data_IF_609206399833
#
_entry.id   IF_609206399833
#
_cell.length_a   1.000
_cell.length_b   1.000
_cell.length_c   1.000
_cell.angle_alpha   90.00
_cell.angle_beta   90.00
_cell.angle_gamma   90.00
#
_symmetry.space_group_name_H-M   'P 1'
#
loop_
_entity.id
_entity.type
_entity.pdbx_description
1 polymer ?
#
# COMPACT_ATOMS: atom_id res chain seq x y z
N UNK A 1 -11.53 -11.94 -4.44
CA UNK A 1 -11.10 -11.56 -5.60
C UNK A 1 -9.49 -11.13 -4.99
N UNK A 2 -8.54 -11.86 -5.29
CA UNK A 2 -7.14 -11.00 -4.65
C UNK A 2 -6.92 -9.53 -5.15
N UNK A 3 -6.50 -8.84 -4.02
CA UNK A 3 -6.47 -7.45 -4.56
C UNK A 3 -4.93 -7.82 -5.11
N UNK A 4 -5.38 -6.91 -6.55
CA UNK A 4 -4.33 -6.70 -7.16
C UNK A 4 -3.18 -6.27 -6.49
N UNK A 5 -3.23 -5.19 -5.60
CA UNK A 5 -1.86 -4.67 -5.02
C UNK A 5 -1.11 -5.38 -3.90
N UNK A 6 -2.07 -6.22 -3.13
CA UNK A 6 -1.64 -7.00 -2.00
C UNK A 6 -0.76 -8.39 -2.91
N UNK A 7 -1.67 -8.48 -4.17
CA UNK A 7 -0.74 -10.05 -5.07
C UNK A 7 0.34 -9.27 -5.85
N UNK A 8 0.84 -7.59 -6.08
CA UNK A 8 1.74 -7.16 -6.42
C UNK A 8 2.90 -7.29 -5.73
N UNK A 9 2.49 -6.73 -4.53
CA UNK A 9 3.36 -7.00 -3.40
C UNK A 9 3.59 -8.48 -3.10
N UNK A 10 3.17 -9.05 -2.58
CA UNK A 10 3.28 -10.57 -2.70
C UNK A 10 4.73 -10.99 -3.92
N UNK A 11 4.18 -10.82 -4.78
CA UNK A 11 5.20 -10.82 -6.11
C UNK A 11 6.44 -10.12 -5.77
N UNK A 12 6.31 -8.74 -5.14
CA UNK A 12 7.61 -8.46 -5.02
C UNK A 12 8.62 -9.25 -3.85
N UNK A 13 7.72 -9.74 -2.68
CA UNK A 13 7.97 -10.63 -1.76
C UNK A 13 8.68 -12.11 -2.47
N UNK A 14 7.80 -12.71 -3.19
CA UNK A 14 8.43 -13.86 -3.78
C UNK A 14 9.64 -13.77 -4.45
N UNK A 15 9.83 -12.55 -5.05
CA UNK A 15 11.47 -12.39 -5.61
C UNK A 15 12.04 -12.29 -4.75
N UNK A 16 12.12 -12.20 -4.17
CA UNK A 16 13.29 -11.67 -2.40
C UNK A 16 13.81 -12.88 -2.23
N UNK A 17 13.15 -13.92 -1.56
CA UNK A 17 12.99 -14.85 -0.73
C UNK A 17 13.27 -16.38 -1.47
N UNK A 18 14.02 -16.19 -2.79
CA UNK A 18 14.32 -17.37 -3.95
C UNK A 18 12.98 -18.87 -3.27
N UNK A 19 12.09 -18.09 -2.49
CA UNK A 19 10.89 -19.36 -1.80
C UNK A 19 10.23 -19.67 -3.05
N UNK A 20 10.93 -21.51 -3.02
CA UNK A 20 10.33 -22.12 -4.01
C UNK A 20 8.99 -22.56 -4.13
N UNK A 21 8.02 -22.55 -5.27
CA UNK A 21 6.23 -22.39 -4.91
C UNK A 21 6.11 -23.73 -4.73
N UNK A 22 4.77 -23.92 -4.28
CA UNK A 22 4.44 -25.10 -3.74
C UNK A 22 3.89 -25.42 -5.23
N UNK A 23 4.08 -26.25 -5.97
CA UNK A 23 2.84 -26.47 -6.89
C UNK A 23 2.86 -28.25 -6.39
N UNK A 24 1.44 -28.23 -5.93
CA UNK A 24 0.90 -29.54 -5.72
C UNK A 24 1.67 -30.86 -5.74
N UNK A 25 1.75 -31.48 -4.79
CA UNK A 25 2.53 -33.01 -5.17
C UNK A 25 4.07 -33.41 -4.77
N UNK A 26 4.27 -32.30 -3.73
CA UNK A 26 5.67 -32.60 -3.90
C UNK A 26 7.18 -31.70 -4.55
N UNK A 27 6.36 -30.97 -5.60
CA UNK A 27 7.30 -30.57 -6.71
C UNK A 27 7.72 -29.01 -6.49
N UNK A 28 8.45 -28.64 -6.28
CA UNK A 28 8.71 -26.98 -6.37
C UNK A 28 10.15 -26.86 -7.82
N UNK A 29 9.38 -25.69 -8.22
CA UNK A 29 9.98 -24.60 -9.05
C UNK A 29 10.87 -23.17 -8.36
N UNK A 30 11.67 -23.20 -8.96
CA UNK A 30 12.50 -22.23 -8.99
C UNK A 30 11.82 -20.87 -9.39
N UNK A 31 11.53 -19.58 -8.96
CA UNK A 31 11.64 -18.60 -9.91
C UNK A 31 12.13 -18.36 -11.36
N UNK A 32 13.19 -18.47 -11.82
CA UNK A 32 13.90 -17.90 -12.82
C UNK A 32 13.07 -19.28 -13.89
N UNK A 33 12.86 -20.68 -12.92
CA UNK A 33 12.11 -21.64 -14.14
C UNK A 33 10.41 -21.31 -14.17
N UNK A 34 9.85 -20.82 -12.98
CA UNK A 34 8.59 -20.25 -13.97
C UNK A 34 8.79 -19.30 -14.59
N UNK A 35 9.61 -18.28 -14.79
CA UNK A 35 9.73 -16.73 -15.39
C UNK A 35 10.03 -17.54 -17.17
N UNK A 36 10.43 -18.50 -17.07
CA UNK A 36 10.85 -19.02 -17.96
C UNK A 36 9.80 -19.95 -19.17
N UNK A 37 8.82 -20.63 -17.84
CA UNK A 37 7.91 -21.33 -18.44
C UNK A 37 6.76 -20.27 -19.14
N UNK A 38 6.23 -19.04 -17.82
CA UNK A 38 5.65 -17.79 -18.41
C UNK A 38 5.85 -17.17 -19.56
N UNK A 39 7.44 -16.77 -19.71
CA UNK A 39 7.72 -16.14 -20.90
C UNK A 39 7.59 -17.19 -22.14
N UNK A 40 7.47 -18.44 -21.99
CA UNK A 40 8.10 -19.40 -23.06
C UNK A 40 6.46 -20.12 -23.64
N UNK A 41 5.08 -19.80 -22.62
CA UNK A 41 3.60 -20.31 -22.78
C UNK A 41 2.79 -18.78 -23.27
N UNK A 42 3.55 -18.15 -22.74
CA UNK A 42 2.84 -16.36 -23.30
C UNK A 42 3.60 -15.98 -24.97
N UNK A 43 4.84 -16.52 -24.99
CA UNK A 43 5.55 -16.77 -26.08
C UNK A 43 4.86 -17.54 -27.60
N UNK A 44 4.43 -18.75 -27.06
CA UNK A 44 4.08 -19.64 -27.49
C UNK A 44 2.05 -19.21 -28.11
N UNK A 45 1.67 -18.97 -26.94
CA UNK A 45 0.41 -18.56 -27.24
C UNK A 45 0.62 -16.97 -28.40
N UNK A 46 1.39 -16.27 -28.19
CA UNK A 46 1.79 -15.18 -29.05
C UNK A 46 1.67 -15.12 -30.62
N UNK A 47 3.09 -16.43 -30.37
CA UNK A 47 3.38 -17.19 -31.66
C UNK A 47 1.90 -17.75 -32.59
N UNK A 48 1.38 -18.54 -31.47
CA UNK A 48 -0.35 -18.91 -32.37
C UNK A 48 -0.91 -18.13 -32.82
N UNK A 49 -1.24 -16.95 -32.22
CA UNK A 49 -1.83 -16.03 -32.49
C UNK A 49 -1.38 -15.40 -33.94
N UNK A 50 -0.37 -15.35 -34.27
CA UNK A 50 0.79 -14.73 -35.46
C UNK A 50 0.34 -16.33 -36.43
N UNK A 51 0.01 -16.98 -35.79
CA UNK A 51 -0.13 -18.57 -37.09
C UNK A 51 -0.91 -18.15 -37.50
N UNK A 52 -2.03 -18.58 -36.92
CA UNK A 52 -3.74 -18.26 -37.13
C UNK A 52 -3.97 -17.22 -37.73
N UNK A 53 -3.40 -16.27 -37.78
CA UNK A 53 -3.78 -15.24 -39.11
C UNK A 53 -2.87 -15.32 -40.37
N UNK A 54 -1.86 -16.25 -40.65
CA UNK A 54 -1.34 -16.87 -41.59
C UNK A 54 -1.76 -17.63 -42.31
N UNK A 55 -2.80 -18.98 -41.78
CA UNK A 55 -3.42 -19.84 -42.59
C UNK A 55 -4.35 -19.38 -43.05
N UNK A 56 -5.68 -18.07 -42.31
CA UNK A 56 -6.81 -18.36 -43.24
C UNK A 56 -6.83 -16.83 -44.06
N UNK A 57 -5.54 -16.35 -43.98
CA UNK A 57 -5.42 -15.41 -44.94
C UNK A 57 -4.58 -15.25 -46.74
N UNK A 58 -4.83 -16.67 -47.53
CA UNK A 58 -4.49 -16.88 -48.54
C UNK A 58 -5.63 -18.08 -49.16
N UNK A 59 -6.76 -17.62 -49.69
CA UNK A 59 -7.80 -18.03 -50.53
C UNK A 59 -8.53 -16.88 -51.88
N UNK A 60 -8.02 -16.97 -53.01
CA UNK A 60 -8.94 -16.29 -53.98
C UNK A 60 -8.44 -15.16 -54.44
N UNK A 61 -7.42 -14.44 -55.03
CA UNK A 61 -7.66 -13.34 -56.00
C UNK A 61 -7.74 -14.41 -57.70
N UNK A 62 -8.55 -14.31 -58.11
CA UNK A 62 -8.55 -14.52 -59.59
C UNK A 62 -9.75 -13.75 -60.39
N UNK A 63 -8.91 -12.65 -61.32
CA UNK A 63 -9.72 -11.73 -61.82
C UNK A 63 -10.85 -12.07 -62.71
N UNK A 64 -11.78 -11.59 -62.70
CA UNK A 64 -12.79 -11.99 -64.43
C UNK A 64 -13.60 -10.64 -64.53
N UNK A 65 -13.16 -9.78 -65.30
CA UNK A 65 -13.87 -8.76 -66.82
C UNK A 65 -15.22 -8.41 -66.26
N UNK A 66 -15.25 -6.93 -66.60
CA UNK A 66 -16.45 -6.17 -66.40
C UNK A 66 -18.02 -5.96 -66.91
N UNK A 67 -18.53 -5.16 -66.29
CA UNK A 67 -19.93 -4.76 -67.16
C UNK A 67 -21.08 -5.67 -67.37
N UNK A 68 -22.21 -5.83 -66.97
CA UNK A 68 -23.29 -3.93 -66.84
C UNK A 68 -24.45 -4.49 -66.42
N UNK A 69 -25.05 -2.99 -65.40
CA UNK A 69 -26.34 -2.90 -65.70
C UNK A 69 -27.45 -4.22 -64.45
N UNK A 70 -28.25 -3.55 -63.40
CA UNK A 70 -29.47 -1.98 -63.59
C UNK A 70 -30.00 -2.08 -61.96
N UNK A 71 -30.09 -0.47 -61.84
CA UNK A 71 -30.57 -0.29 -60.49
C UNK A 71 -32.32 -0.47 -60.58
N UNK A 72 -32.98 -0.25 -59.32
CA UNK A 72 -32.96 0.95 -58.04
C UNK A 72 -33.49 0.44 -56.41
N UNK A 73 -32.53 1.02 -55.54
CA UNK A 73 -32.89 2.39 -54.95
C UNK A 73 -34.25 2.09 -53.95
N UNK A 74 -34.66 2.92 -52.89
CA UNK A 74 -34.06 2.07 -51.22
C UNK A 74 -35.33 2.74 -50.81
N UNK A 75 -35.41 2.93 -49.50
CA UNK A 75 -36.12 3.99 -48.56
C UNK A 75 -35.86 3.80 -47.13
N UNK A 76 -35.60 3.90 -45.79
CA UNK A 76 -35.80 5.05 -44.84
C UNK A 76 -36.99 4.81 -43.64
N UNK A 77 -36.06 4.52 -42.83
CA UNK A 77 -36.76 5.04 -41.35
C UNK A 77 -37.49 6.09 -40.71
N UNK A 78 -38.63 6.74 -40.99
CA UNK A 78 -39.29 8.04 -39.93
C UNK A 78 -39.36 7.60 -38.71
N UNK A 79 -39.30 8.84 -37.64
CA UNK A 79 -39.25 9.20 -36.84
C UNK A 79 -40.99 10.10 -36.76
N UNK A 80 -41.66 9.89 -35.32
CA UNK A 80 -42.48 11.22 -35.57
C UNK A 80 -43.30 10.58 -33.79
N UNK A 81 -43.41 11.62 -33.08
CA UNK A 81 -44.43 12.12 -32.23
C UNK A 81 -45.72 12.67 -32.18
N UNK A 82 -46.13 12.69 -31.07
CA UNK A 82 -47.37 13.40 -30.73
C UNK A 82 -48.63 12.26 -30.57
N UNK A 83 -49.43 12.45 -29.39
CA UNK A 83 -50.54 12.34 -28.86
C UNK A 83 -51.95 13.21 -29.63
N UNK A 84 -53.16 13.30 -29.26
CA UNK A 84 -53.85 12.47 -27.88
C UNK A 84 -55.28 11.80 -28.70
N UNK A 85 -56.02 10.97 -28.02
CA UNK A 85 -57.61 11.11 -27.93
C UNK A 85 -58.31 10.02 -27.31
N UNK A 86 -59.38 10.66 -26.71
CA UNK A 86 -60.16 9.97 -25.32
C UNK A 86 -61.13 8.74 -25.96
N UNK A 87 -61.85 8.09 -25.51
CA UNK A 87 -63.13 7.67 -25.51
C UNK A 87 -63.76 7.43 -24.24
N UNK A 88 -64.64 7.30 -23.81
CA UNK A 88 -65.66 7.11 -22.72
C UNK A 88 -66.54 6.02 -22.85
N UNK A 89 -67.04 5.11 -22.29
CA UNK A 89 -67.67 4.07 -21.87
C UNK A 89 -67.79 3.38 -20.61
N UNK A 90 -68.94 4.04 -19.71
CA UNK A 90 -69.87 3.78 -19.50
C UNK A 90 -69.83 2.88 -18.22
N UNK A 91 -69.89 2.56 -16.65
CA UNK A 91 -70.42 2.11 -15.68
C UNK A 91 -72.13 2.46 -15.72
N UNK A 92 -72.89 1.13 -15.53
CA UNK A 92 -73.05 0.55 -13.91
C UNK A 92 -73.96 -0.66 -13.61
N UNK A 93 -73.28 -1.29 -12.69
CA UNK A 93 -74.37 -1.96 -11.80
C UNK A 93 -74.04 -2.73 -10.56
N UNK A 94 -74.51 -2.18 -9.10
CA UNK A 94 -74.15 -2.47 -7.61
C UNK A 94 -75.24 -3.90 -7.47
N UNK A 95 -74.81 -4.69 -6.76
CA UNK A 95 -75.65 -5.52 -6.13
C UNK A 95 -74.38 -6.31 -4.92
N UNK A 96 -75.18 -6.38 -4.02
CA UNK A 96 -75.11 -6.40 -2.18
C UNK A 96 -75.10 -7.82 -2.17
N UNK A 97 -74.42 -8.34 -1.34
CA UNK A 97 -74.14 -9.97 -0.74
C UNK A 97 -73.56 -9.78 0.68
N UNK A 98 -75.03 -10.77 1.57
CA UNK A 98 -74.56 -10.59 2.54
C UNK A 98 -73.44 -11.37 3.70
N UNK A 99 -73.34 -10.85 5.13
CA UNK A 99 -72.11 -11.71 5.86
C UNK A 99 -72.16 -12.91 6.22
N UNK A 100 -71.10 -13.40 6.28
CA UNK A 100 -71.08 -14.93 6.55
C UNK A 100 -71.13 -15.55 8.27
N UNK A 101 -72.10 -16.17 8.73
CA UNK A 101 -72.41 -16.76 9.49
C UNK A 101 -71.39 -17.42 10.59
N UNK A 102 -71.09 -16.97 11.87
CA UNK A 102 -70.23 -17.33 12.82
C UNK A 102 -70.35 -18.83 13.12
N UNK A 103 -69.13 -19.94 13.12
CA UNK A 103 -69.49 -21.00 13.62
C UNK A 103 -69.14 -21.08 15.26
N UNK A 104 -70.13 -21.64 15.80
CA UNK A 104 -70.08 -21.95 17.37
C UNK A 104 -68.86 -23.09 17.06
N UNK A 105 -68.02 -22.68 18.13
CA UNK A 105 -66.64 -23.63 18.77
C UNK A 105 -66.90 -24.30 19.76
N UNK A 106 -66.88 -25.50 20.01
CA UNK A 106 -67.26 -25.87 21.26
C UNK A 106 -65.95 -26.19 22.11
N UNK A 107 -66.39 -26.21 23.64
CA UNK A 107 -65.73 -25.71 25.05
C UNK A 107 -64.67 -26.73 24.93
N UNK A 108 -63.20 -26.04 25.15
CA UNK A 108 -62.17 -27.20 25.55
C UNK A 108 -61.96 -26.81 26.87
N UNK A 109 -62.05 -27.78 27.59
CA UNK A 109 -61.43 -27.77 29.43
C UNK A 109 -60.09 -26.89 29.56
N UNK A 110 -60.91 -26.28 30.40
CA UNK A 110 -59.62 -25.34 31.14
C UNK A 110 -58.37 -25.62 31.56
N UNK A 111 -57.14 -24.98 31.14
CA UNK A 111 -55.84 -25.42 31.78
C UNK A 111 -55.50 -24.90 32.96
N UNK A 112 -55.41 -25.29 33.98
CA UNK A 112 -54.75 -24.01 35.41
C UNK A 112 -53.78 -22.79 35.20
N UNK A 113 -54.37 -21.77 35.29
CA UNK A 113 -53.52 -20.92 35.55
C UNK A 113 -52.47 -20.56 36.35
N UNK A 114 -50.97 -20.73 36.00
CA UNK A 114 -50.06 -20.67 36.76
C UNK A 114 -50.37 -19.26 37.75
N UNK A 115 -49.55 -18.79 38.28
CA UNK A 115 -49.78 -17.22 39.18
C UNK A 115 -48.66 -16.49 38.79
N UNK A 116 -49.05 -15.66 37.99
CA UNK A 116 -47.62 -14.73 37.29
C UNK A 116 -46.42 -14.57 38.27
N UNK A 117 -45.35 -14.77 37.35
CA UNK A 117 -43.93 -14.52 38.04
C UNK A 117 -43.72 -12.77 38.77
N UNK A 118 -43.34 -13.35 40.05
CA UNK A 118 -43.15 -12.17 40.68
C UNK A 118 -41.87 -11.26 40.56
N UNK A 119 -41.77 -10.37 40.05
CA UNK A 119 -40.85 -9.64 39.37
C UNK A 119 -39.49 -9.32 40.43
N UNK A 120 -38.51 -9.68 39.56
CA UNK A 120 -37.32 -9.48 40.06
C UNK A 120 -37.03 -7.59 40.59
N UNK A 121 -36.49 -7.48 41.83
CA UNK A 121 -35.98 -6.25 41.62
C UNK A 121 -34.84 -6.01 40.27
N UNK A 122 -34.96 -4.75 40.10
CA UNK A 122 -33.57 -4.66 38.89
C UNK A 122 -32.04 -4.34 39.41
N UNK A 123 -30.97 -5.06 39.27
CA UNK A 123 -29.92 -4.51 39.79
C UNK A 123 -29.55 -3.36 39.83
N UNK A 124 -28.71 -3.49 41.00
CA UNK A 124 -28.58 -1.96 41.52
C UNK A 124 -27.38 -1.22 39.98
N UNK A 125 -28.04 0.21 39.87
CA UNK A 125 -27.27 0.72 39.00
C UNK A 125 -26.05 0.87 39.73
N UNK A 126 -24.88 1.20 38.90
CA UNK A 126 -23.25 1.68 39.24
C UNK A 126 -23.60 2.77 39.30
N UNK A 127 -23.15 3.34 40.71
CA UNK A 127 -22.74 4.78 41.09
C UNK A 127 -21.31 5.27 39.94
N UNK A 128 -21.62 6.37 39.27
CA UNK A 128 -20.85 6.98 38.51
C UNK A 128 -19.80 7.25 39.86
N UNK A 129 -18.40 6.60 39.54
CA UNK A 129 -16.83 7.16 40.06
C UNK A 129 -16.44 8.01 39.37
N UNK A 130 -16.20 9.19 40.36
CA UNK A 130 -16.16 10.54 39.57
C UNK A 130 -14.00 10.09 39.33
N UNK A 131 -13.66 10.44 38.25
CA UNK A 131 -12.60 10.54 37.83
C UNK A 131 -11.76 11.27 38.66
N UNK A 132 -10.50 10.57 38.94
CA UNK A 132 -9.28 11.41 40.33
C UNK A 132 -9.12 12.62 39.48
N UNK A 133 -9.08 13.30 40.52
CA UNK A 133 -9.11 14.86 40.11
C UNK A 133 -7.30 14.65 39.76
N UNK A 134 -6.67 15.71 38.38
CA UNK A 134 -5.24 15.10 37.63
C UNK A 134 -4.25 16.00 39.03
N UNK A 135 -3.50 15.35 39.24
CA UNK A 135 -2.41 15.57 39.95
C UNK A 135 -1.75 16.08 39.02
N UNK A 136 -1.18 17.92 39.17
CA UNK A 136 -0.55 18.37 38.62
C UNK A 136 1.26 17.77 39.00
N UNK A 137 1.54 17.02 38.16
CA UNK A 137 3.33 16.29 38.32
C UNK A 137 4.10 17.71 38.10
N UNK A 138 5.19 18.03 38.98
CA UNK A 138 5.54 19.26 38.66
C UNK A 138 6.76 18.91 37.46
N UNK A 139 6.81 20.17 36.25
CA UNK A 139 7.51 19.77 35.29
C UNK A 139 9.09 20.05 35.48
N UNK A 140 9.85 19.17 35.60
CA UNK A 140 11.05 19.83 35.70
C UNK A 140 11.38 20.81 34.48
N UNK A 141 11.88 21.82 34.49
CA UNK A 141 12.19 22.44 33.23
C UNK A 141 14.00 22.09 33.03
N UNK A 142 13.71 21.84 31.88
CA UNK A 142 15.47 21.54 31.50
C UNK A 142 16.31 23.13 31.63
N UNK A 143 17.00 22.57 32.47
CA UNK A 143 18.44 23.90 32.11
C UNK A 143 18.67 23.79 30.88
N UNK A 144 19.09 24.81 29.90
CA UNK A 144 19.87 24.98 28.84
C UNK A 144 21.17 24.61 28.91
N UNK A 145 21.32 23.06 28.34
CA UNK A 145 22.78 22.54 28.37
C UNK A 145 23.76 23.92 27.41
N UNK A 146 24.48 24.24 28.02
CA UNK A 146 25.32 25.42 26.72
C UNK A 146 25.97 24.56 25.65
N UNK A 147 25.96 24.47 24.61
CA UNK A 147 26.77 24.44 23.66
C UNK A 147 28.15 24.63 23.53
N UNK A 148 29.44 23.65 23.68
CA UNK A 148 30.44 23.89 24.01
C UNK A 148 30.81 24.92 22.32
N UNK A 149 31.42 25.90 22.45
CA UNK A 149 31.54 26.57 21.68
C UNK A 149 33.06 25.98 20.84
N UNK A 150 33.00 26.00 19.42
CA UNK A 150 34.00 25.29 19.07
C UNK A 150 35.18 25.64 19.11
N UNK A 151 35.69 25.22 19.46
CA UNK A 151 37.29 25.64 19.74
C UNK A 151 38.03 25.90 18.39
N UNK A 152 38.59 26.95 17.88
CA UNK A 152 39.51 27.12 16.99
C UNK A 152 40.35 26.18 16.71
N UNK A 153 40.66 25.32 16.34
CA UNK A 153 41.76 24.93 15.81
C UNK A 153 42.86 25.87 15.43
N UNK A 154 43.86 25.88 15.92
CA UNK A 154 45.52 26.40 15.45
C UNK A 154 46.08 25.98 14.23
N UNK A 155 45.99 25.67 13.11
CA UNK A 155 46.59 25.45 12.41
C UNK A 155 47.61 25.85 12.47
N UNK A 156 48.98 24.96 12.82
CA UNK A 156 50.48 25.51 12.84
C UNK A 156 51.11 25.88 11.39
N UNK A 157 50.93 27.17 11.56
CA UNK A 157 51.83 27.96 10.03
C UNK A 157 53.15 27.44 10.02
N UNK A 158 54.14 27.20 9.41
CA UNK A 158 54.95 26.53 8.96
C UNK A 158 56.31 27.52 9.19
N UNK A 159 57.26 27.75 10.25
CA UNK A 159 58.15 28.65 10.79
C UNK A 159 59.10 28.06 9.71
N UNK A 160 59.40 29.13 8.82
CA UNK A 160 60.66 28.88 8.25
C UNK A 160 62.17 28.91 9.24
N UNK A 161 62.65 28.19 9.35
CA UNK A 161 63.36 28.07 10.04
C UNK A 161 64.73 28.32 9.19
N UNK A 162 65.58 29.04 9.66
CA UNK A 162 67.33 29.23 9.15
C UNK A 162 67.86 28.54 9.11
N UNK A 163 68.95 28.00 8.07
CA UNK A 163 70.18 27.72 7.45
C UNK A 163 71.01 27.32 9.02
N UNK A 164 71.91 26.36 8.80
CA UNK A 164 73.05 26.34 9.39
C UNK A 164 73.73 25.02 8.46
N UNK A 165 74.85 25.00 7.70
CA UNK A 165 76.00 24.65 7.63
C UNK A 165 76.09 23.40 6.71
N UNK A 166 77.48 23.12 5.89
CA UNK A 166 77.08 21.65 5.24
C UNK A 166 77.78 21.10 5.77
N UNK A 167 77.37 19.37 6.59
CA UNK A 167 77.76 18.08 6.72
C UNK A 167 77.84 16.99 5.95
N UNK A 168 79.01 17.08 5.29
CA UNK A 168 79.14 15.51 4.55
C UNK A 168 79.42 14.50 5.48
N UNK A 169 77.83 14.32 5.36
CA UNK A 169 78.21 12.93 6.14
C UNK A 169 77.08 11.83 4.99
N UNK A 170 78.00 10.74 4.88
CA UNK A 170 77.99 9.52 3.68
C UNK A 170 76.59 8.70 4.68
N UNK A 171 75.19 9.47 4.11
CA UNK A 171 73.93 8.70 4.77
C UNK A 171 73.62 7.31 3.88
N UNK A 172 73.68 6.63 4.76
CA UNK A 172 72.97 5.38 3.80
C UNK A 172 71.65 5.18 4.03
N UNK A 173 70.76 5.43 2.56
CA UNK A 173 69.54 5.36 2.41
C UNK A 173 68.84 4.50 3.13
N UNK A 174 68.51 4.44 3.97
CA UNK A 174 67.60 3.35 4.53
C UNK A 174 66.15 3.76 3.65
N UNK A 175 65.65 2.62 2.94
CA UNK A 175 64.44 2.97 2.53
C UNK A 175 63.41 2.31 3.69
N UNK A 176 62.78 3.41 4.26
CA UNK A 176 61.58 3.46 4.75
C UNK A 176 60.16 2.72 4.12
N UNK A 177 59.75 1.83 4.46
CA UNK A 177 58.42 1.40 3.64
C UNK A 177 57.31 2.36 3.36
N UNK A 178 57.12 2.91 2.29
CA UNK A 178 56.15 3.96 2.42
C UNK A 178 54.88 3.12 2.90
N UNK A 179 53.77 3.83 3.66
CA UNK A 179 53.10 3.86 4.28
C UNK A 179 51.78 3.05 2.93
N UNK A 180 51.21 1.63 2.93
CA UNK A 180 50.50 1.28 2.02
C UNK A 180 49.30 2.21 2.23
N UNK A 181 48.74 2.78 0.96
CA UNK A 181 47.57 3.32 0.81
C UNK A 181 46.01 2.20 1.20
N UNK A 182 45.99 1.98 2.34
CA UNK A 182 44.88 1.83 3.16
C UNK A 182 43.29 2.10 2.10
N UNK A 183 42.83 1.10 1.64
CA UNK A 183 41.90 1.35 0.52
C UNK A 183 41.06 1.92 0.82
N UNK A 184 40.23 3.26 0.91
CA UNK A 184 38.95 3.79 1.43
C UNK A 184 37.83 2.55 0.99
N UNK A 185 37.05 2.30 1.94
CA UNK A 185 36.03 1.08 1.78
C UNK A 185 35.36 1.93 0.57
N UNK A 186 34.65 1.22 -0.69
CA UNK A 186 33.38 1.53 -1.29
C UNK A 186 32.24 1.57 -0.24
N UNK A 187 31.90 2.77 -0.33
CA UNK A 187 30.03 2.64 0.41
C UNK A 187 29.47 1.52 -0.55
N UNK A 188 28.72 0.90 0.20
CA UNK A 188 27.54 0.01 -0.11
C UNK A 188 26.48 0.95 -0.43
N UNK A 189 25.51 0.29 -0.96
CA UNK A 189 24.38 1.72 -1.99
C UNK A 189 23.14 0.62 -0.66
N UNK A 190 22.27 2.05 -0.81
CA UNK A 190 21.10 1.56 -0.04
C UNK A 190 20.06 1.70 -1.20
N UNK A 191 19.00 0.95 -1.31
CA UNK A 191 17.72 0.99 -2.36
C UNK A 191 16.21 1.00 -1.74
N UNK A 192 15.43 1.62 -1.27
CA UNK A 192 14.81 2.05 -0.97
C UNK A 192 13.35 2.09 -1.37
N UNK A 193 12.72 1.26 -1.24
CA UNK A 193 11.28 0.55 -1.46
C UNK A 193 9.90 1.03 -0.91
N UNK A 194 8.65 1.04 -0.62
CA UNK A 194 7.19 1.10 -0.63
C UNK A 194 7.14 -0.67 -1.13
N UNK A 195 7.31 -1.27 0.06
CA UNK A 195 6.65 -2.56 -0.44
C UNK A 195 5.23 -3.08 -0.18
N UNK A 196 5.19 -2.72 0.65
CA UNK A 196 3.50 -2.96 0.62
C UNK A 196 2.82 -1.91 1.64
N UNK A 197 1.30 -1.94 1.70
CA UNK A 197 0.27 -0.90 2.28
C UNK A 197 -0.82 -2.15 2.52
N UNK A 198 -0.68 -2.08 3.79
CA UNK A 198 -2.11 -2.67 4.41
C UNK A 198 -3.64 -1.53 4.51
N UNK A 199 -4.34 -1.35 3.18
CA UNK A 199 -5.54 -0.28 3.91
C UNK A 199 -6.81 -0.23 3.98
N UNK A 200 -6.98 -2.20 4.37
CA UNK A 200 -7.80 -2.31 4.25
C UNK A 200 -7.76 -3.54 5.43
N UNK A 201 -7.31 -3.51 6.52
CA UNK A 201 -7.24 -4.71 7.75
C UNK A 201 -8.71 -5.31 8.52
N UNK A 202 -8.54 -6.21 8.90
CA UNK A 202 -10.06 -6.54 9.36
C UNK A 202 -10.12 -5.94 10.98
N UNK A 203 -11.21 -5.41 10.59
CA UNK A 203 -11.68 -4.54 12.11
C UNK A 203 -11.96 -2.84 11.59
N UNK A 204 -11.97 -2.14 12.50
CA UNK A 204 -11.50 -0.11 11.93
C UNK A 204 -10.07 -0.22 11.22
N UNK A 205 -10.21 0.46 10.05
CA UNK A 205 -8.96 0.65 9.18
C UNK A 205 -8.03 0.99 10.59
N UNK A 206 -7.65 1.99 10.91
CA UNK A 206 -6.93 3.12 11.68
C UNK A 206 -6.15 1.92 12.89
N UNK A 207 -6.71 0.73 12.96
CA UNK A 207 -5.97 -0.12 13.91
C UNK A 207 -4.95 -1.04 13.17
N UNK A 208 -4.94 -1.48 12.02
CA UNK A 208 -4.55 -2.21 11.43
C UNK A 208 -3.72 -1.24 10.18
N UNK A 209 -3.89 -0.44 9.76
CA UNK A 209 -3.39 0.53 8.54
C UNK A 209 -1.71 0.55 9.04
N UNK A 210 -1.10 0.30 7.93
CA UNK A 210 0.10 0.70 7.66
C UNK A 210 1.05 0.80 6.54
N UNK A 211 2.31 1.22 6.46
CA UNK A 211 2.62 0.94 5.02
C UNK A 211 4.33 0.33 5.92
N UNK A 212 5.11 -0.42 5.02
CA UNK A 212 5.60 -1.32 4.80
C UNK A 212 7.05 -0.61 4.16
N UNK A 213 7.50 -0.03 4.58
CA UNK A 213 9.04 0.49 3.61
C UNK A 213 10.37 -0.26 3.81
N UNK A 214 11.06 -0.86 2.87
CA UNK A 214 12.13 -1.96 2.87
C UNK A 214 13.38 -1.24 2.45
N UNK A 215 14.71 -1.51 2.81
CA UNK A 215 15.61 -1.07 2.21
C UNK A 215 16.67 -2.26 1.35
N UNK A 216 16.67 -2.56 0.47
CA UNK A 216 16.98 -3.48 -0.31
C UNK A 216 18.29 -3.35 -0.95
N UNK A 217 18.89 -2.40 -0.59
CA UNK A 217 20.53 -2.04 -0.34
C UNK A 217 21.20 -2.29 0.49
N UNK A 218 22.03 -3.13 0.55
CA UNK A 218 23.38 -3.48 1.66
C UNK A 218 23.53 -1.57 2.48
N UNK A 219 23.79 -1.02 2.51
CA UNK A 219 24.03 0.37 3.04
C UNK A 219 22.79 0.96 3.57
N UNK A 220 23.10 1.27 4.86
CA UNK A 220 21.83 2.40 6.20
C UNK A 220 21.93 3.31 5.14
N UNK A 221 20.75 3.72 5.32
CA UNK A 221 19.86 5.00 4.89
C UNK A 221 19.28 5.81 6.11
N UNK A 222 20.19 6.93 6.13
CA UNK A 222 19.62 7.70 6.94
C UNK A 222 17.95 8.78 6.33
N UNK A 223 17.10 8.58 7.27
CA UNK A 223 15.46 9.22 6.58
C UNK A 223 15.27 10.02 7.41
N UNK A 224 16.20 10.74 8.06
CA UNK A 224 16.19 12.04 8.87
C UNK A 224 15.48 13.19 7.92
N UNK A 225 14.38 13.62 7.98
CA UNK A 225 13.93 14.75 7.24
C UNK A 225 12.96 14.28 5.97
N UNK A 226 12.93 12.81 5.85
CA UNK A 226 12.49 12.10 4.45
C UNK A 226 10.76 12.51 4.90
N UNK A 227 10.18 11.92 3.87
CA UNK A 227 8.63 12.04 3.79
C UNK A 227 7.74 10.85 3.19
N UNK A 228 6.87 10.35 4.11
CA UNK A 228 6.05 9.52 3.04
C UNK A 228 4.26 9.95 3.02
N UNK A 229 3.81 10.04 2.11
CA UNK A 229 2.79 10.55 1.90
C UNK A 229 1.43 10.00 1.06
N UNK A 230 0.37 10.30 1.14
CA UNK A 230 -1.16 10.33 0.07
C UNK A 230 -0.44 11.12 -1.11
N UNK A 231 -1.73 10.62 -1.76
CA UNK A 231 -2.28 11.61 -2.88
C UNK A 231 -2.88 12.90 -2.82
N UNK A 232 -3.38 13.34 -1.15
CA UNK A 232 -3.97 13.91 -0.55
C UNK A 232 -3.29 14.90 0.41
N UNK A 233 -2.03 14.49 0.31
CA UNK A 233 -1.36 15.20 1.25
C UNK A 233 -0.96 14.90 2.58
N UNK A 234 -1.54 13.96 3.41
CA UNK A 234 -1.33 13.44 4.45
C UNK A 234 -0.44 12.90 4.06
N UNK A 235 0.66 13.57 5.04
CA UNK A 235 1.85 13.65 5.18
C UNK A 235 2.84 13.26 6.54
N UNK A 236 3.88 12.24 6.61
CA UNK A 236 4.14 11.65 7.54
C UNK A 236 5.94 11.77 7.21
N UNK A 237 5.76 12.77 8.80
CA UNK A 237 7.47 13.06 8.94
C UNK A 237 8.71 12.04 9.54
N UNK A 238 9.88 11.03 8.77
CA UNK A 238 10.55 10.58 9.74
C UNK A 238 11.20 11.36 10.64
N UNK A 239 11.48 10.61 11.77
CA UNK A 239 12.07 11.18 12.72
C UNK A 239 13.43 11.40 12.31
N UNK A 240 14.44 12.68 13.45
CA UNK A 240 15.25 13.09 13.45
C UNK A 240 16.02 11.85 14.05
N UNK A 241 17.32 11.61 13.20
CA UNK A 241 17.83 10.15 13.46
C UNK A 241 17.83 9.22 12.71
N UNK A 242 16.58 8.56 12.53
CA UNK A 242 16.20 7.60 12.19
C UNK A 242 16.72 6.74 11.21
N UNK A 243 17.45 5.73 11.08
CA UNK A 243 18.12 5.34 10.39
C UNK A 243 17.86 3.93 9.80
N UNK A 244 17.33 3.55 8.35
CA UNK A 244 17.21 1.89 7.82
C UNK A 244 18.14 1.42 7.72
N UNK A 245 18.77 0.39 8.46
CA UNK A 245 19.50 -0.74 8.05
C UNK A 245 19.66 -1.14 6.58
N UNK A 246 20.84 -1.33 6.32
CA UNK A 246 20.92 -2.47 4.80
C UNK A 246 19.82 -3.38 4.95
N UNK A 247 19.31 -4.50 4.38
CA UNK A 247 18.44 -5.12 4.10
C UNK A 247 17.16 -5.02 4.95
N UNK A 248 16.94 -4.17 5.50
CA UNK A 248 16.09 -3.91 6.65
C UNK A 248 14.64 -3.41 6.42
N UNK A 249 13.62 -3.36 7.07
CA UNK A 249 12.37 -3.04 6.90
C UNK A 249 11.84 -2.20 8.41
N UNK A 250 10.93 -1.64 7.96
CA UNK A 250 10.27 -0.23 8.58
C UNK A 250 8.66 -0.51 8.52
N UNK A 251 7.97 -0.67 9.19
CA UNK A 251 6.35 -0.58 9.06
C UNK A 251 5.99 0.91 9.86
N UNK A 252 5.40 1.89 8.78
CA UNK A 252 4.79 3.25 9.73
C UNK A 252 3.18 3.17 9.54
N UNK A 253 2.85 2.68 10.58
CA UNK A 253 1.40 2.68 11.29
C UNK A 253 0.65 3.90 11.25
N UNK A 254 -0.25 3.79 10.93
CA UNK A 254 -1.23 5.38 10.68
C UNK A 254 -1.80 5.76 12.24
N UNK A 255 -1.92 4.69 13.08
CA UNK A 255 -2.27 4.96 14.93
C UNK A 255 -1.29 5.23 15.75
N UNK A 256 -1.30 5.95 16.31
CA UNK A 256 -0.50 6.08 17.84
C UNK A 256 0.28 4.54 18.03
N UNK A 257 1.38 5.00 19.02
CA UNK A 257 2.23 4.10 19.00
C UNK A 257 3.44 4.82 19.93
N UNK A 258 4.92 3.76 20.37
CA UNK A 258 5.98 4.32 20.57
C UNK A 258 6.47 4.06 19.71
N UNK A 259 7.93 4.49 18.84
CA UNK A 259 8.52 4.69 17.86
C UNK A 259 9.75 3.56 18.01
N UNK A 260 10.20 2.51 17.35
CA UNK A 260 11.16 1.61 17.49
C UNK A 260 12.06 1.53 16.27
N UNK A 261 12.94 0.62 16.11
CA UNK A 261 13.59 0.54 14.74
C UNK A 261 12.83 -0.17 13.79
N UNK A 262 11.74 -0.94 13.96
CA UNK A 262 11.00 -1.81 13.04
C UNK A 262 9.55 -1.40 13.27
N UNK A 263 8.94 -0.16 13.87
CA UNK A 263 7.72 -0.05 13.80
C UNK A 263 7.89 1.55 14.10
N UNK A 264 7.22 2.68 13.32
CA UNK A 264 6.95 4.28 13.30
C UNK A 264 5.68 4.08 13.46
N UNK A 265 5.56 5.32 14.45
CA UNK A 265 4.00 5.20 14.27
C UNK A 265 3.56 7.08 14.11
N UNK A 266 2.40 7.49 13.26
CA UNK A 266 1.83 8.32 12.73
C UNK A 266 1.03 9.29 14.03
N UNK A 267 0.64 8.31 14.68
CA UNK A 267 -0.24 8.95 15.61
C UNK A 267 -1.67 9.78 15.39
N UNK A 268 -1.98 9.23 13.82
CA UNK A 268 -3.34 9.61 13.63
C UNK A 268 -4.23 9.16 14.31
N UNK A 269 -5.23 9.83 14.43
CA UNK A 269 -6.87 9.36 15.08
C UNK A 269 -7.82 9.20 14.02
N UNK A 270 -7.54 8.61 12.84
CA UNK A 270 -8.53 8.39 11.79
C UNK A 270 -7.56 7.69 10.64
N UNK A 271 -7.40 7.01 9.33
CA UNK A 271 -7.18 6.07 8.73
C UNK A 271 -6.78 7.11 7.61
N UNK A 272 -5.72 6.63 6.57
CA UNK A 272 -5.18 7.33 5.29
C UNK A 272 -5.45 6.64 4.04
N UNK A 273 -5.16 5.44 3.79
CA UNK A 273 -4.68 5.15 3.19
C UNK A 273 -6.33 4.28 2.45
N UNK A 274 -6.59 4.92 1.29
CA UNK A 274 -8.18 4.65 0.57
C UNK A 274 -7.58 3.02 -0.03
N UNK A 275 -9.03 2.59 -0.88
CA UNK A 275 -9.04 1.61 -1.69
C UNK A 275 -8.76 1.65 -3.00
N UNK A 276 -8.01 2.87 -3.53
CA UNK A 276 -7.40 3.51 -4.63
C UNK A 276 -6.67 5.04 -4.64
N UNK A 277 -5.37 4.77 -4.20
CA UNK A 277 -4.56 5.63 -3.17
C UNK A 277 -3.20 5.56 -4.28
N UNK A 278 -2.31 6.27 -3.58
CA UNK A 278 -1.04 6.09 -3.68
C UNK A 278 -0.09 6.29 -2.42
N UNK A 279 0.73 5.63 -1.99
CA UNK A 279 1.88 5.89 -1.35
C UNK A 279 3.45 6.34 -1.88
N UNK A 280 3.58 7.67 -1.31
CA UNK A 280 4.51 8.50 -2.37
C UNK A 280 5.86 8.45 -1.41
N UNK A 281 7.01 7.80 -1.05
CA UNK A 281 8.40 8.31 -0.27
C UNK A 281 9.32 8.82 -0.91
N UNK A 282 9.31 10.26 0.19
CA UNK A 282 10.66 11.60 -0.79
C UNK A 282 11.25 11.58 0.33
N UNK A 283 12.99 12.13 -0.19
CA UNK A 283 13.85 12.49 0.54
C UNK A 283 13.79 13.28 1.23
N UNK A 284 14.73 14.29 1.95
CA UNK A 284 14.68 15.47 2.51
C UNK A 284 14.72 16.35 1.86
N UNK A 285 14.86 16.34 0.20
CA UNK A 285 15.32 17.23 -0.33
C UNK A 285 13.76 17.52 -1.49
N UNK A 286 12.55 16.39 -0.89
CA UNK A 286 11.45 16.24 -1.38
C UNK A 286 11.43 15.57 -3.09
N UNK A 287 12.66 15.07 -3.37
CA UNK A 287 12.49 13.72 -4.28
C UNK A 287 12.22 12.80 -4.09
N UNK A 288 11.30 12.54 -5.11
CA UNK A 288 10.26 10.79 -5.11
C UNK A 288 11.46 9.84 -5.35
N UNK A 289 11.72 9.21 -4.10
CA UNK A 289 12.13 8.16 -4.11
C UNK A 289 11.64 6.53 -4.67
N UNK A 290 10.47 6.47 -4.12
CA UNK A 290 9.53 5.17 -4.68
C UNK A 290 7.92 5.54 -4.12
N UNK A 291 7.32 4.96 -5.22
CA UNK A 291 5.85 5.32 -5.14
C UNK A 291 4.93 3.74 -5.41
N UNK A 292 4.48 3.46 -4.33
CA UNK A 292 3.23 2.31 -4.98
C UNK A 292 1.72 2.54 -4.88
N UNK A 293 1.03 2.30 -5.66
CA UNK A 293 -0.72 2.76 -6.43
C UNK A 293 -0.84 1.46 -6.28
N UNK A 294 -2.53 0.95 -6.15
CA UNK A 294 -2.91 -0.27 -6.13
C UNK A 294 -4.44 0.49 -6.31
#
# INVERSE_FOLDING_TARGET
MSDPGKFAAFLRRLRQDNTMLPIGGGLSVSWLELHAIIVFVCCAICSCCAISSYVFGSASLYPAKPASTSTPRPTRTATAAHTPTQTLTQSPATTSTPPPTVPTVPSVLATPTQPPPTATPPPPQPTPTLPPEPTSTPTHTPTPTQTPEPTATITPTPTATTTNTPQIGTSTLTNTPQPTDTPTPTPIPSDMHVAYVEYNPPGPDLDGEYVLIENQGGGSQDMTGWTLSDDNFNTYFFPVGFILDGEASVHVWTKGGDDTAADLYWGRSDAVWGNQDTAILRDNAATVIDSLSW
#
